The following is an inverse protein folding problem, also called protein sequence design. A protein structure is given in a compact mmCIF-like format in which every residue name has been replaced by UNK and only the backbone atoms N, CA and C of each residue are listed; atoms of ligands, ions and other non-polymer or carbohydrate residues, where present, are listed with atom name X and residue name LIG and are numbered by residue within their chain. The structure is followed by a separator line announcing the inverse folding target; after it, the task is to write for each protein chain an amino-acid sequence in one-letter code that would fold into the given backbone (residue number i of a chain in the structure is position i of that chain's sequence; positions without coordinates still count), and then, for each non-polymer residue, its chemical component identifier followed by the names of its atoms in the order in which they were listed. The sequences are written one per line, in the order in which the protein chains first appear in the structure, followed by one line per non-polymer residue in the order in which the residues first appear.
data_IF_405546946398
#
_entry.id   IF_405546946398
#
_cell.length_a   1.000
_cell.length_b   1.000
_cell.length_c   1.000
_cell.angle_alpha   90.00
_cell.angle_beta   90.00
_cell.angle_gamma   90.00
#
_symmetry.space_group_name_H-M   'P 1'
#
loop_
_entity.id
_entity.type
_entity.pdbx_description
1 polymer ?
#
# COMPACT_ATOMS: atom_id res chain seq x y z
N UNK A 1 -6.62 9.15 -4.12
CA UNK A 1 -5.78 8.27 -4.19
C UNK A 1 -4.22 8.81 -3.45
N UNK A 2 -3.22 8.39 -3.08
CA UNK A 2 -1.68 8.39 -2.57
C UNK A 2 -0.94 8.89 -4.01
N UNK A 3 -0.52 10.39 -4.01
CA UNK A 3 0.33 10.82 -4.93
C UNK A 3 -0.71 11.29 -6.08
N UNK A 4 -1.75 11.49 -6.33
CA UNK A 4 -2.81 11.72 -7.38
C UNK A 4 -2.17 12.69 -8.17
N UNK A 5 -1.97 14.05 -7.45
CA UNK A 5 -1.65 15.11 -7.74
C UNK A 5 -0.07 15.15 -8.33
N UNK A 6 0.55 14.72 -7.79
CA UNK A 6 2.15 14.60 -8.40
C UNK A 6 2.15 13.78 -9.37
N UNK A 7 1.63 12.73 -9.30
CA UNK A 7 1.61 11.80 -10.36
C UNK A 7 1.39 12.29 -11.91
N UNK A 8 0.16 13.13 -11.94
CA UNK A 8 -0.82 13.86 -12.85
C UNK A 8 0.20 14.54 -13.68
N UNK A 9 1.09 15.38 -13.39
CA UNK A 9 1.66 16.78 -13.05
C UNK A 9 3.01 15.88 -13.60
N UNK A 10 3.77 14.60 -13.13
CA UNK A 10 4.89 14.31 -13.84
C UNK A 10 4.77 13.21 -14.96
N UNK A 11 3.05 12.51 -15.15
CA UNK A 11 2.84 11.71 -16.35
C UNK A 11 2.83 13.07 -17.68
N UNK A 12 2.50 14.36 -17.35
CA UNK A 12 2.65 14.79 -18.32
C UNK A 12 3.53 15.73 -19.37
N UNK A 13 4.37 16.03 -18.25
CA UNK A 13 5.98 15.89 -18.14
C UNK A 13 6.24 14.98 -19.10
N UNK A 14 6.47 14.27 -18.89
CA UNK A 14 7.12 12.65 -19.50
C UNK A 14 6.06 12.77 -21.16
N UNK A 15 5.06 12.48 -20.88
CA UNK A 15 4.02 12.33 -22.09
C UNK A 15 5.00 13.12 -23.10
N UNK A 16 5.02 14.67 -23.03
CA UNK A 16 5.83 15.16 -23.82
C UNK A 16 7.55 15.29 -24.31
N UNK A 17 8.02 14.66 -23.20
CA UNK A 17 9.19 13.79 -23.59
C UNK A 17 9.42 12.58 -24.40
N UNK A 18 8.31 11.96 -24.16
CA UNK A 18 8.34 11.10 -25.32
C UNK A 18 7.58 10.67 -26.74
N UNK A 19 6.99 11.56 -26.95
CA UNK A 19 6.73 12.41 -28.14
C UNK A 19 7.58 13.08 -29.31
N UNK A 20 8.89 13.23 -28.43
CA UNK A 20 9.89 13.94 -29.02
C UNK A 20 10.77 13.10 -29.64
N UNK A 21 11.28 12.84 -30.80
CA UNK A 21 11.56 11.43 -31.27
C UNK A 21 13.40 11.88 -31.10
N UNK A 22 14.08 12.96 -31.26
CA UNK A 22 14.99 13.32 -30.59
C UNK A 22 15.08 14.95 -29.73
N UNK A 23 15.70 14.44 -28.43
CA UNK A 23 15.85 15.60 -27.49
C UNK A 23 17.09 16.36 -27.50
N UNK A 24 17.04 17.73 -27.22
CA UNK A 24 17.97 18.94 -27.17
C UNK A 24 18.30 19.16 -25.68
N UNK A 25 19.22 19.44 -25.43
CA UNK A 25 19.79 20.00 -24.18
C UNK A 25 19.19 20.57 -23.34
N UNK A 26 17.96 21.93 -24.41
CA UNK A 26 16.80 22.90 -23.76
C UNK A 26 15.55 21.48 -23.27
N UNK A 27 15.33 20.83 -24.14
CA UNK A 27 14.07 20.17 -24.36
C UNK A 27 13.92 19.29 -22.80
N UNK A 28 15.17 18.91 -22.10
CA UNK A 28 15.65 18.25 -21.34
C UNK A 28 15.31 19.33 -19.88
N UNK A 29 16.26 20.54 -20.24
CA UNK A 29 16.24 21.51 -19.06
C UNK A 29 14.83 21.88 -18.89
N UNK A 30 14.48 22.11 -19.75
CA UNK A 30 12.77 22.51 -20.17
C UNK A 30 11.71 21.43 -19.43
N UNK A 31 12.02 20.20 -19.41
CA UNK A 31 11.26 19.33 -18.61
C UNK A 31 11.48 19.14 -17.42
N UNK A 32 12.93 19.14 -16.90
CA UNK A 32 13.57 19.59 -15.45
C UNK A 32 12.68 20.32 -14.62
N UNK A 33 12.57 21.97 -15.43
CA UNK A 33 11.83 22.91 -15.38
C UNK A 33 10.61 22.59 -14.38
N UNK A 34 9.54 22.27 -15.07
CA UNK A 34 8.38 21.45 -15.32
C UNK A 34 8.47 20.31 -13.81
N UNK A 35 9.43 19.42 -14.07
CA UNK A 35 9.42 18.30 -12.58
C UNK A 35 9.83 19.26 -11.61
N UNK A 36 10.33 20.18 -11.66
CA UNK A 36 10.81 21.10 -10.36
C UNK A 36 9.51 21.43 -9.80
N UNK A 37 8.67 22.42 -10.53
CA UNK A 37 7.89 22.99 -10.31
C UNK A 37 6.40 21.77 -9.45
N UNK A 38 6.68 20.99 -9.80
CA UNK A 38 5.64 19.51 -9.22
C UNK A 38 6.26 19.19 -8.48
N UNK A 39 7.53 19.10 -8.17
CA UNK A 39 8.00 18.76 -6.62
C UNK A 39 7.56 19.67 -5.95
N UNK A 40 7.48 21.01 -6.13
CA UNK A 40 7.71 22.25 -5.23
C UNK A 40 6.27 22.17 -4.76
N UNK A 41 5.32 22.05 -5.54
CA UNK A 41 3.76 21.88 -5.70
C UNK A 41 3.27 20.88 -4.54
N UNK A 42 4.10 19.72 -4.98
CA UNK A 42 3.74 18.74 -4.31
C UNK A 42 4.52 18.73 -2.56
N UNK A 43 4.70 20.06 -2.19
CA UNK A 43 5.39 20.13 -1.21
C UNK A 43 6.48 19.42 -0.37
N UNK A 44 7.44 18.85 -1.46
CA UNK A 44 8.73 18.42 -1.61
C UNK A 44 9.89 19.44 -0.98
N UNK A 45 10.76 19.23 -0.13
CA UNK A 45 11.82 20.15 0.60
C UNK A 45 12.85 21.16 -0.47
N UNK A 46 12.64 22.35 -0.78
CA UNK A 46 13.66 23.18 -1.56
C UNK A 46 14.75 22.68 -2.02
N UNK A 47 15.61 22.36 -0.80
CA UNK A 47 16.89 21.99 -0.75
C UNK A 47 17.30 20.51 -1.97
N UNK A 48 16.27 19.71 -1.16
CA UNK A 48 16.10 18.32 -1.97
C UNK A 48 15.38 17.76 -3.22
N UNK A 49 14.41 19.12 -3.61
CA UNK A 49 14.41 19.41 -4.84
C UNK A 49 15.58 20.15 -5.81
N UNK A 50 15.90 20.76 -4.96
CA UNK A 50 17.26 21.54 -5.68
C UNK A 50 18.24 20.46 -6.13
N UNK A 51 18.56 19.60 -5.83
CA UNK A 51 19.60 18.74 -5.37
C UNK A 51 19.28 17.63 -6.31
N UNK A 52 18.07 16.75 -6.07
CA UNK A 52 17.58 16.36 -7.33
C UNK A 52 17.45 16.26 -8.93
N UNK A 53 16.86 17.55 -8.86
CA UNK A 53 17.34 18.22 -9.98
C UNK A 53 18.56 18.52 -10.94
N UNK A 54 19.74 18.27 -10.20
CA UNK A 54 21.02 18.59 -10.46
C UNK A 54 21.34 17.55 -10.69
N UNK A 55 20.85 16.30 -9.94
CA UNK A 55 22.01 14.94 -10.25
C UNK A 55 21.14 14.13 -11.41
N UNK A 56 19.03 14.34 -11.86
CA UNK A 56 18.62 14.15 -12.97
C UNK A 56 19.55 14.70 -14.45
N UNK A 57 19.71 16.01 -14.38
CA UNK A 57 20.09 17.04 -15.23
C UNK A 57 21.71 16.68 -15.66
N UNK A 58 22.49 16.44 -14.53
CA UNK A 58 24.49 15.90 -14.96
C UNK A 58 24.22 15.13 -15.56
N UNK A 59 23.15 13.73 -15.38
CA UNK A 59 22.64 11.98 -16.08
C UNK A 59 21.82 12.89 -17.35
N UNK A 60 21.21 13.31 -17.10
CA UNK A 60 20.76 13.05 -18.22
C UNK A 60 20.73 14.04 -19.84
N UNK A 61 22.03 14.98 -19.57
CA UNK A 61 22.65 15.52 -20.46
C UNK A 61 23.52 15.12 -21.07
N UNK A 62 24.23 13.58 -20.53
CA UNK A 62 25.04 13.14 -21.42
C UNK A 62 25.12 12.29 -22.58
N UNK A 63 26.11 12.30 -23.29
CA UNK A 63 26.21 11.98 -24.78
C UNK A 63 25.64 10.47 -25.08
N UNK A 64 25.19 9.92 -24.42
CA UNK A 64 24.95 8.83 -24.30
C UNK A 64 23.30 8.59 -24.20
N UNK A 65 22.83 9.52 -23.38
CA UNK A 65 21.36 9.50 -23.28
C UNK A 65 20.82 9.90 -24.86
N UNK A 66 21.62 11.50 -25.10
CA UNK A 66 21.25 12.21 -26.15
C UNK A 66 21.22 11.50 -27.59
N UNK A 67 21.95 10.65 -27.60
CA UNK A 67 22.08 10.13 -29.17
C UNK A 67 21.43 9.01 -28.87
N UNK A 68 20.74 8.23 -28.01
CA UNK A 68 20.02 6.89 -27.79
C UNK A 68 19.15 6.90 -28.67
N UNK A 69 18.71 5.41 -28.76
CA UNK A 69 17.48 5.48 -29.82
C UNK A 69 16.26 5.41 -29.04
N UNK A 70 16.16 5.69 -27.92
CA UNK A 70 14.64 6.71 -26.77
C UNK A 70 14.99 7.20 -25.83
N UNK A 71 15.82 8.57 -26.35
CA UNK A 71 16.41 9.64 -25.45
C UNK A 71 15.26 9.83 -24.39
N UNK A 72 13.91 10.25 -24.80
CA UNK A 72 12.70 10.64 -23.74
C UNK A 72 12.61 9.43 -22.57
N UNK A 73 12.63 8.00 -22.87
CA UNK A 73 12.65 7.08 -21.98
C UNK A 73 13.93 6.53 -21.34
N UNK A 74 15.13 7.07 -21.79
CA UNK A 74 16.08 7.02 -20.50
C UNK A 74 16.01 8.53 -19.64
N UNK A 75 15.95 9.46 -19.80
CA UNK A 75 15.83 10.54 -18.98
C UNK A 75 14.62 10.27 -17.96
N UNK A 76 13.12 9.55 -18.41
CA UNK A 76 12.37 9.00 -17.44
C UNK A 76 12.82 7.86 -16.26
N UNK A 77 13.76 6.99 -16.97
CA UNK A 77 14.21 5.99 -16.18
C UNK A 77 15.31 6.74 -15.20
N UNK A 78 16.33 7.37 -15.58
CA UNK A 78 17.11 8.46 -14.66
C UNK A 78 16.59 8.97 -13.46
N UNK A 79 15.53 9.60 -13.78
CA UNK A 79 13.96 10.43 -12.95
C UNK A 79 14.25 9.27 -11.88
N UNK A 80 13.25 7.73 -12.42
CA UNK A 80 12.72 6.86 -11.56
C UNK A 80 14.01 7.19 -10.78
N UNK A 81 15.63 6.32 -11.02
CA UNK A 81 16.39 5.76 -10.31
C UNK A 81 16.93 6.87 -9.08
N UNK A 82 17.03 8.29 -9.58
CA UNK A 82 17.22 9.23 -8.78
C UNK A 82 16.30 9.27 -7.81
N UNK A 83 14.77 9.28 -7.86
CA UNK A 83 14.07 9.22 -7.10
C UNK A 83 13.76 7.93 -6.02
N UNK A 84 14.12 6.51 -6.39
CA UNK A 84 14.71 5.69 -5.29
C UNK A 84 15.83 5.82 -4.69
N UNK A 85 16.77 6.23 -5.42
CA UNK A 85 17.95 6.89 -4.46
C UNK A 85 17.39 7.97 -3.32
N UNK A 86 16.63 8.89 -3.64
CA UNK A 86 16.30 10.22 -2.97
C UNK A 86 15.61 9.21 -2.00
N UNK A 87 14.65 8.36 -1.86
CA UNK A 87 13.99 7.38 -1.51
C UNK A 87 14.52 6.00 -0.45
N UNK A 88 15.57 5.89 -0.04
CA UNK A 88 16.64 5.10 0.18
C UNK A 88 17.19 4.09 -0.61
N UNK A 89 17.32 3.95 -2.08
CA UNK A 89 17.89 2.97 -2.16
C UNK A 89 17.05 1.01 -2.37
N UNK A 90 17.03 1.01 -0.81
CA UNK A 90 17.14 -0.15 -0.52
C UNK A 90 15.83 -0.22 0.48
N UNK A 91 14.82 -1.49 0.78
CA UNK A 91 13.96 -1.63 2.10
C UNK A 91 14.64 -1.76 3.32
N UNK A 92 14.52 -1.11 4.10
CA UNK A 92 15.13 -1.26 5.57
C UNK A 92 13.78 -1.63 6.39
N UNK A 93 14.60 -3.28 7.42
CA UNK A 93 13.17 -3.55 8.00
C UNK A 93 13.65 -3.17 9.54
N UNK A 94 12.64 -3.12 10.14
CA UNK A 94 12.78 -2.82 11.74
C UNK A 94 14.12 -4.02 12.54
N UNK A 95 15.28 -3.83 12.77
CA UNK A 95 15.83 -4.78 13.75
C UNK A 95 15.50 -5.65 14.67
N UNK A 96 15.44 -6.71 14.67
CA UNK A 96 15.08 -7.49 15.86
C UNK A 96 16.57 -8.22 16.13
N UNK A 97 16.42 -8.41 17.77
CA UNK A 97 17.52 -8.90 18.26
C UNK A 97 17.20 -10.77 17.72
N UNK A 98 18.93 -10.90 17.70
CA UNK A 98 19.14 -12.06 17.43
C UNK A 98 18.07 -13.44 18.38
N UNK A 99 17.73 -14.45 17.62
CA UNK A 99 16.93 -15.51 18.16
C UNK A 99 16.25 -15.45 19.16
N UNK A 100 15.87 -15.69 20.59
CA UNK A 100 14.88 -15.57 21.52
C UNK A 100 14.92 -14.42 22.38
N UNK A 101 15.89 -13.22 21.93
CA UNK A 101 16.54 -12.09 22.55
C UNK A 101 15.38 -11.02 22.61
N UNK A 102 14.85 -10.44 23.64
CA UNK A 102 13.75 -9.42 23.71
C UNK A 102 14.05 -7.86 22.87
N UNK A 103 13.44 -7.45 22.01
CA UNK A 103 13.61 -6.44 21.13
C UNK A 103 12.65 -5.61 21.82
N UNK A 104 12.75 -4.53 21.77
CA UNK A 104 12.39 -3.20 23.09
C UNK A 104 11.98 -2.36 21.97
N UNK A 105 10.85 -1.61 21.03
CA UNK A 105 10.42 -0.95 19.94
C UNK A 105 9.71 0.56 21.02
N UNK A 106 10.48 1.58 20.71
CA UNK A 106 9.79 2.76 21.46
C UNK A 106 8.97 3.05 20.47
N UNK A 107 7.78 3.86 20.04
CA UNK A 107 7.26 4.42 18.68
C UNK A 107 6.75 6.01 19.69
N UNK A 108 7.46 6.89 18.89
CA UNK A 108 7.32 8.76 19.46
C UNK A 108 6.28 9.08 17.86
N UNK A 109 6.37 10.03 18.22
CA UNK A 109 5.43 11.40 17.59
C UNK A 109 4.49 12.27 18.55
N UNK A 110 3.86 13.27 17.45
CA UNK A 110 3.04 14.04 17.40
C UNK A 110 1.42 13.35 17.84
N UNK A 111 0.47 14.37 18.66
CA UNK A 111 -0.97 13.78 18.88
C UNK A 111 -1.25 13.76 17.42
N UNK A 112 -2.37 12.85 17.02
CA UNK A 112 -3.16 12.69 16.14
C UNK A 112 -2.03 11.88 14.82
N UNK A 113 -0.95 11.40 15.28
CA UNK A 113 0.19 11.15 14.39
C UNK A 113 -0.23 9.48 13.82
N UNK A 114 -1.16 9.07 14.56
CA UNK A 114 -1.26 7.59 14.54
C UNK A 114 -0.81 6.77 15.14
N UNK A 115 0.40 6.98 15.96
CA UNK A 115 0.94 6.09 17.25
C UNK A 115 0.25 4.75 17.06
N UNK A 116 -0.92 5.13 18.45
CA UNK A 116 -1.27 3.95 18.95
C UNK A 116 -1.83 2.83 17.83
N UNK A 117 -2.59 3.37 16.92
CA UNK A 117 -2.86 2.21 15.73
C UNK A 117 -2.06 1.60 15.46
N UNK A 118 -1.02 2.19 14.89
CA UNK A 118 0.60 2.03 13.97
C UNK A 118 1.08 0.97 14.83
N UNK A 119 1.22 1.47 16.43
CA UNK A 119 1.63 -0.07 17.41
C UNK A 119 1.01 -1.16 16.94
N UNK A 120 -0.55 -1.19 17.41
CA UNK A 120 -1.34 -2.20 17.25
C UNK A 120 -0.93 -2.87 15.97
N UNK A 121 -1.18 -2.26 14.82
CA UNK A 121 -0.89 -2.97 13.36
C UNK A 121 0.62 -3.30 13.05
N UNK A 122 1.45 -3.10 13.76
CA UNK A 122 2.96 -3.35 13.70
C UNK A 122 2.75 -4.85 14.50
N UNK A 123 2.70 -4.83 15.75
CA UNK A 123 2.58 -5.71 16.33
C UNK A 123 1.63 -7.08 16.10
N UNK A 124 0.64 -6.65 15.26
CA UNK A 124 -0.06 -7.50 14.65
C UNK A 124 0.47 -8.27 13.50
N UNK A 125 1.80 -7.47 12.67
CA UNK A 125 2.36 -7.82 11.63
C UNK A 125 3.41 -8.86 12.03
N UNK A 126 3.83 -8.93 13.66
CA UNK A 126 5.10 -9.39 13.97
C UNK A 126 3.94 -10.87 14.68
N UNK A 127 3.16 -10.39 15.04
CA UNK A 127 2.63 -12.04 15.25
C UNK A 127 2.26 -12.57 14.12
N UNK A 128 1.73 -12.64 13.18
CA UNK A 128 2.14 -13.50 11.73
C UNK A 128 2.99 -13.32 11.34
N UNK A 129 3.97 -13.12 11.97
CA UNK A 129 5.46 -13.62 11.17
C UNK A 129 6.06 -14.67 12.58
N UNK A 130 4.93 -15.16 13.54
CA UNK A 130 5.09 -16.24 14.66
C UNK A 130 5.87 -15.43 15.95
N UNK A 131 6.27 -13.92 16.23
CA UNK A 131 6.80 -13.09 16.88
C UNK A 131 5.59 -13.36 18.34
N UNK A 132 6.24 -13.33 20.06
CA UNK A 132 5.14 -13.04 20.63
C UNK A 132 5.55 -11.83 20.95
N UNK A 133 4.63 -10.69 20.74
CA UNK A 133 4.46 -9.51 21.10
C UNK A 133 3.81 -8.66 22.35
N UNK A 134 4.23 -8.02 23.09
CA UNK A 134 3.41 -7.23 24.08
C UNK A 134 3.55 -5.75 23.30
N UNK A 135 2.31 -5.41 24.00
CA UNK A 135 2.18 -3.77 23.44
C UNK A 135 2.05 -3.28 24.93
N UNK A 136 2.60 -2.02 25.15
CA UNK A 136 2.75 -1.57 26.34
C UNK A 136 2.20 -0.11 26.13
N UNK A 137 1.27 0.43 27.21
CA UNK A 137 0.56 1.54 27.66
C UNK A 137 1.56 2.83 28.04
N UNK A 138 2.23 3.31 27.55
CA UNK A 138 2.71 4.63 28.10
C UNK A 138 2.01 5.55 27.57
N UNK A 139 1.27 5.92 26.94
CA UNK A 139 0.59 7.11 26.80
C UNK A 139 -0.77 7.30 28.06
N UNK A 140 -0.41 7.81 29.11
CA UNK A 140 -1.13 8.13 30.58
C UNK A 140 -1.54 9.29 30.67
N UNK A 141 -1.56 10.56 29.95
CA UNK A 141 -2.14 11.60 30.02
C UNK A 141 -3.04 11.78 29.29
N UNK A 142 -3.67 10.77 27.87
CA UNK A 142 -4.94 10.80 26.80
C UNK A 142 -5.86 10.26 27.43
N UNK A 143 -7.04 10.49 27.85
CA UNK A 143 -8.31 10.20 28.21
C UNK A 143 -8.34 8.77 27.31
N UNK A 144 -8.85 7.77 27.62
CA UNK A 144 -8.80 6.47 26.37
C UNK A 144 -7.99 6.25 26.09
N UNK A 145 -6.99 6.44 26.56
CA UNK A 145 -5.30 6.18 25.20
C UNK A 145 -4.96 4.93 25.50
N UNK A 146 -5.10 3.99 27.44
CA UNK A 146 -4.94 3.07 27.56
C UNK A 146 -6.03 1.41 27.04
N UNK A 147 -7.55 2.50 27.13
CA UNK A 147 -8.49 1.66 26.64
C UNK A 147 -8.22 1.36 25.32
N UNK A 148 -7.99 2.56 24.03
CA UNK A 148 -7.78 2.63 22.99
C UNK A 148 -6.73 1.85 22.46
N UNK A 149 -5.48 1.25 23.19
CA UNK A 149 -4.38 0.74 22.74
C UNK A 149 -5.42 -0.90 23.37
N UNK A 150 -5.69 -1.64 24.35
CA UNK A 150 -6.70 -2.13 24.33
C UNK A 150 -7.41 -2.82 23.68
N UNK A 151 -8.16 -2.03 22.72
CA UNK A 151 -8.72 -2.73 21.69
C UNK A 151 -8.00 -2.92 20.64
N UNK A 152 -7.63 -2.00 20.32
CA UNK A 152 -6.81 -1.99 18.75
C UNK A 152 -5.66 -3.28 19.46
N UNK A 153 -5.34 -3.62 20.45
CA UNK A 153 -4.31 -4.94 20.64
C UNK A 153 -5.39 -6.49 20.70
N UNK A 154 -6.65 -6.52 21.43
CA UNK A 154 -7.56 -7.17 21.19
C UNK A 154 -7.93 -7.47 19.37
N UNK A 155 -7.95 -6.75 19.12
CA UNK A 155 -8.14 -6.48 17.06
C UNK A 155 -7.31 -7.67 17.02
N UNK A 156 -5.94 -7.22 17.13
CA UNK A 156 -5.11 -8.09 16.81
C UNK A 156 -4.63 -9.32 17.46
N UNK A 157 -5.48 -9.51 18.10
CA UNK A 157 -4.79 -10.55 19.02
C UNK A 157 -3.45 -10.94 20.20
N UNK A 158 -3.34 -9.51 20.58
CA UNK A 158 -2.45 -9.12 20.99
C UNK A 158 -1.80 -8.86 22.57
N UNK A 159 -1.37 -9.16 23.57
CA UNK A 159 -1.36 -9.22 24.95
C UNK A 159 -0.88 -6.94 25.10
N UNK A 160 -1.67 -6.77 25.82
CA UNK A 160 -1.62 -5.25 26.47
C UNK A 160 -1.15 -5.47 27.45
N UNK A 161 -0.12 -4.70 28.00
CA UNK A 161 0.78 -4.39 29.46
C UNK A 161 0.34 -3.24 29.96
N UNK A 162 -0.89 -2.88 31.28
CA UNK A 162 -0.88 -1.33 31.53
C UNK A 162 -0.90 -1.42 33.29
N UNK A 163 -0.31 -0.23 33.70
CA UNK A 163 -0.22 -0.09 34.66
C UNK A 163 -1.44 0.98 35.13
N UNK A 164 -2.21 1.39 34.70
CA UNK A 164 -2.96 2.51 35.00
C UNK A 164 -2.25 3.60 34.37
N UNK A 165 -3.31 5.01 34.86
CA UNK A 165 -3.00 6.55 34.47
C UNK A 165 -2.08 6.78 35.72
N UNK A 166 -1.74 6.57 36.63
CA UNK A 166 -0.87 6.99 38.02
C UNK A 166 0.25 6.66 38.01
N UNK A 167 0.59 6.00 37.24
CA UNK A 167 2.49 5.19 37.24
C UNK A 167 3.27 6.07 36.36
N UNK A 168 4.41 6.28 36.13
CA UNK A 168 5.30 7.45 35.20
C UNK A 168 5.50 6.59 34.43
N UNK A 169 5.56 6.88 32.75
CA UNK A 169 5.89 6.09 31.99
C UNK A 169 7.54 5.22 31.93
N UNK A 170 8.18 5.71 32.46
CA UNK A 170 9.43 4.97 32.51
C UNK A 170 9.54 3.98 33.39
N UNK A 171 8.55 4.04 34.65
CA UNK A 171 8.55 3.23 35.39
C UNK A 171 7.60 1.61 34.82
N UNK A 172 6.53 1.71 34.19
CA UNK A 172 5.59 1.18 32.69
C UNK A 172 6.44 0.03 32.11
N UNK A 173 7.37 1.13 31.42
CA UNK A 173 8.00 0.57 30.69
C UNK A 173 9.51 -0.42 30.97
N UNK A 174 9.77 -0.07 32.37
CA UNK A 174 10.09 -1.16 32.90
C UNK A 174 10.02 -2.16 33.50
N UNK A 175 8.31 -2.00 34.00
CA UNK A 175 8.00 -3.42 34.73
C UNK A 175 7.18 -4.58 33.14
N UNK A 176 6.74 -3.66 32.31
CA UNK A 176 6.90 -4.27 31.05
C UNK A 176 7.48 -5.29 30.80
N UNK A 177 8.97 -4.88 29.99
CA UNK A 177 9.69 -5.56 30.13
C UNK A 177 10.41 -6.65 30.84
N UNK A 178 10.48 -6.52 32.31
CA UNK A 178 10.52 -7.45 33.20
C UNK A 178 9.14 -8.67 33.17
N UNK A 179 8.09 -7.57 32.81
CA UNK A 179 6.71 -9.09 32.67
C UNK A 179 7.64 -9.94 31.41
N UNK A 180 7.63 -8.69 30.10
CA UNK A 180 7.73 -9.24 28.73
C UNK A 180 9.12 -10.89 28.96
N UNK A 181 10.26 -10.23 29.51
CA UNK A 181 11.18 -11.64 29.73
C UNK A 181 10.95 -12.80 30.83
N UNK A 182 10.21 -12.78 31.59
CA UNK A 182 9.61 -13.51 32.61
C UNK A 182 8.91 -14.58 31.32
N UNK A 183 7.81 -13.90 31.07
CA UNK A 183 6.66 -14.63 29.63
C UNK A 183 7.14 -14.33 28.58
N UNK A 184 8.73 -15.22 28.30
CA UNK A 184 9.40 -15.21 26.95
C UNK A 184 8.96 -14.69 26.09
N UNK A 185 8.54 -13.22 25.74
CA UNK A 185 8.54 -12.40 24.25
C UNK A 185 9.26 -12.52 23.85
N UNK A 186 8.56 -11.82 22.81
CA UNK A 186 10.71 -11.29 21.98
C UNK A 186 10.46 -9.89 21.53
N UNK A 187 9.21 -9.36 21.61
CA UNK A 187 9.17 -7.61 21.52
C UNK A 187 8.12 -7.37 22.26
N UNK A 188 8.96 -6.21 22.62
CA UNK A 188 8.06 -4.93 23.69
C UNK A 188 7.23 -3.52 22.42
N UNK A 189 6.63 -3.42 22.44
CA UNK A 189 6.20 -2.10 21.98
C UNK A 189 5.72 -1.05 22.91
N UNK A 190 6.70 -0.15 23.13
CA UNK A 190 6.01 1.03 24.11
C UNK A 190 5.34 1.88 23.37
N UNK A 191 4.23 1.95 23.26
CA UNK A 191 3.17 3.14 23.04
C UNK A 191 3.11 4.53 23.81
N UNK A 192 4.42 5.39 23.61
CA UNK A 192 4.15 6.54 24.29
C UNK A 192 3.45 7.62 24.03
N UNK A 193 3.35 8.49 24.91
CA UNK A 193 2.69 9.67 24.67
C UNK A 193 2.92 10.67 23.49
N UNK A 194 1.83 11.26 23.07
CA UNK A 194 2.00 12.42 21.91
C UNK A 194 1.55 13.77 22.56
N UNK A 195 1.88 14.96 22.30
CA UNK A 195 1.73 16.09 22.83
C UNK A 195 1.47 16.88 21.22
N UNK A 196 0.53 17.74 21.09
CA UNK A 196 0.19 18.77 19.93
C UNK A 196 1.32 19.40 19.16
N UNK A 197 2.01 19.88 19.99
CA UNK A 197 3.28 20.27 19.88
C UNK A 197 4.45 19.67 19.93
N UNK A 198 5.84 19.85 19.51
CA UNK A 198 6.81 19.33 20.39
C UNK A 198 7.36 20.12 21.52
N UNK A 199 7.47 19.73 22.75
CA UNK A 199 7.51 20.52 23.92
C UNK A 199 9.37 19.61 24.45
N UNK A 200 9.62 20.51 25.50
CA UNK A 200 10.48 20.08 26.52
C UNK A 200 10.26 18.49 27.31
N UNK A 201 8.87 19.01 27.52
CA UNK A 201 8.75 17.94 28.74
C UNK A 201 8.20 16.51 28.00
N UNK A 202 7.68 16.76 27.44
CA UNK A 202 7.54 15.36 25.94
C UNK A 202 8.94 14.91 25.66
N UNK A 203 10.00 15.50 25.30
CA UNK A 203 11.02 14.82 24.75
C UNK A 203 12.03 14.37 26.01
N UNK A 204 11.91 15.10 27.00
CA UNK A 204 12.21 14.65 28.46
C UNK A 204 12.27 13.69 28.85
N UNK A 205 10.76 13.20 28.82
CA UNK A 205 10.09 11.86 29.30
C UNK A 205 10.25 10.73 28.15
N UNK A 206 10.92 11.35 26.70
CA UNK A 206 10.81 10.01 26.02
C UNK A 206 12.53 9.59 26.45
N UNK A 207 13.51 10.44 26.16
CA UNK A 207 14.93 10.82 26.92
C UNK A 207 15.06 10.03 28.36
N UNK A 208 13.83 10.10 29.26
CA UNK A 208 14.24 9.32 30.45
C UNK A 208 13.87 7.79 30.49
N UNK A 209 12.48 7.42 29.29
CA UNK A 209 12.66 6.16 28.85
C UNK A 209 14.03 6.00 28.30
N UNK A 210 14.75 6.00 27.53
CA UNK A 210 15.63 5.71 27.07
C UNK A 210 16.91 5.41 27.72
N UNK A 211 17.10 6.02 29.03
CA UNK A 211 18.08 6.50 29.64
C UNK A 211 17.86 5.54 30.92
N UNK A 212 16.59 4.47 30.88
CA UNK A 212 16.57 3.71 32.05
C UNK A 212 16.21 2.20 31.58
N UNK A 213 15.57 2.05 30.51
CA UNK A 213 15.70 1.02 29.98
C UNK A 213 16.06 0.94 28.12
N UNK A 214 16.67 -0.14 27.90
CA UNK A 214 17.61 -0.66 26.84
C UNK A 214 16.22 -0.40 25.69
N UNK A 215 16.09 0.80 25.00
CA UNK A 215 15.48 0.61 23.81
C UNK A 215 16.39 0.20 22.58
N UNK A 216 15.49 -0.85 21.67
CA UNK A 216 16.50 -1.39 20.61
C UNK A 216 16.27 -0.82 19.27
N UNK A 217 14.60 -0.17 19.27
CA UNK A 217 14.42 0.25 17.67
C UNK A 217 13.36 1.89 18.45
N UNK A 218 13.95 2.97 17.53
CA UNK A 218 13.03 4.25 18.23
C UNK A 218 12.48 4.45 17.11
N UNK A 219 11.33 4.46 16.67
CA UNK A 219 10.43 4.74 15.60
C UNK A 219 9.44 5.93 15.87
N UNK A 220 9.92 6.76 14.91
CA UNK A 220 8.80 7.73 14.85
C UNK A 220 7.38 7.90 14.09
N UNK A 221 6.53 8.09 14.44
CA UNK A 221 5.24 8.33 13.55
C UNK A 221 4.65 9.22 13.21
N UNK A 222 5.03 9.82 12.08
CA UNK A 222 4.44 11.33 11.05
C UNK A 222 3.14 10.48 10.31
N UNK A 223 2.67 11.87 10.44
CA UNK A 223 1.09 11.98 9.39
C UNK A 223 1.58 12.77 8.16
N UNK A 224 1.93 11.83 7.17
CA UNK A 224 2.03 12.50 5.82
C UNK A 224 1.25 13.58 5.37
N UNK A 225 -0.03 13.73 5.37
CA UNK A 225 -0.73 14.96 5.13
C UNK A 225 -0.15 16.24 5.78
N UNK A 226 0.92 15.96 6.67
CA UNK A 226 1.50 17.18 7.39
C UNK A 226 2.43 18.27 6.05
N UNK A 227 2.80 17.14 4.93
CA UNK A 227 3.56 17.80 4.19
C UNK A 227 4.98 18.00 5.14
N UNK A 228 5.51 19.58 4.81
CA UNK A 228 6.83 19.92 5.64
C UNK A 228 7.05 19.45 6.72
N UNK A 229 5.85 19.63 7.71
CA UNK A 229 5.79 19.72 8.79
C UNK A 229 6.08 18.50 9.22
N UNK A 230 5.85 17.00 8.60
CA UNK A 230 6.24 16.03 9.33
C UNK A 230 7.91 15.82 9.11
N UNK A 231 8.42 16.43 7.51
CA UNK A 231 10.14 16.67 7.78
C UNK A 231 10.59 17.16 9.22
N UNK A 232 10.01 18.53 9.54
CA UNK A 232 10.43 19.23 10.42
C UNK A 232 10.02 18.50 11.88
N UNK A 233 8.95 17.72 12.20
CA UNK A 233 9.10 16.92 12.97
C UNK A 233 10.03 15.76 12.86
N UNK A 234 10.22 15.12 12.34
CA UNK A 234 11.10 14.38 12.01
C UNK A 234 12.83 14.29 12.56
N UNK A 235 13.18 15.62 11.73
CA UNK A 235 14.28 16.78 12.38
C UNK A 235 14.39 16.48 13.68
N UNK A 236 13.07 17.40 14.19
CA UNK A 236 13.16 17.84 16.14
C UNK A 236 13.50 16.52 16.49
N UNK A 237 12.63 15.26 16.47
CA UNK A 237 13.10 14.09 17.22
C UNK A 237 14.25 13.42 17.02
N UNK A 238 14.70 13.38 15.68
CA UNK A 238 16.24 13.12 15.62
C UNK A 238 17.24 13.48 16.24
N UNK A 239 17.08 14.90 16.36
CA UNK A 239 17.92 16.01 17.07
C UNK A 239 18.00 15.99 18.85
N UNK A 240 16.55 15.57 18.92
CA UNK A 240 16.19 15.68 20.52
C UNK A 240 16.54 14.45 21.52
N UNK A 241 15.91 13.42 20.71
CA UNK A 241 15.99 12.13 21.27
C UNK A 241 16.47 10.96 20.33
N UNK A 242 16.89 11.38 18.82
CA UNK A 242 17.49 10.23 18.21
C UNK A 242 16.57 8.90 17.75
N UNK A 243 16.47 8.96 16.27
CA UNK A 243 15.08 7.82 15.64
C UNK A 243 16.33 7.13 14.73
N UNK A 244 15.56 5.67 15.21
CA UNK A 244 16.17 4.44 14.06
C UNK A 244 15.51 4.74 13.02
N UNK A 245 14.09 5.35 12.85
CA UNK A 245 13.10 4.93 11.36
C UNK A 245 12.30 5.47 11.30
N UNK A 246 11.38 5.63 10.25
CA UNK A 246 10.35 6.70 10.48
C UNK A 246 9.04 5.53 9.97
N UNK A 247 7.70 6.40 10.40
CA UNK A 247 6.53 5.70 9.86
C UNK A 247 5.87 7.02 9.29
N UNK A 248 5.01 6.70 8.03
CA UNK A 248 4.61 6.91 7.84
C UNK A 248 3.03 6.88 7.48
N UNK A 249 2.26 7.83 8.39
CA UNK A 249 0.71 7.09 8.35
C UNK A 249 -0.08 8.39 7.40
N UNK A 250 -1.72 7.97 7.04
CA UNK A 250 -2.51 8.69 6.45
C UNK A 250 -2.12 8.81 5.13
N UNK A 251 -1.00 8.02 4.35
CA UNK A 251 -0.39 8.52 3.36
C UNK A 251 -1.82 8.16 1.74
N UNK A 252 -2.87 7.56 2.24
CA UNK A 252 -4.11 7.29 0.95
C UNK A 252 -4.63 8.72 1.12
N UNK A 253 -4.41 9.76 1.67
CA UNK A 253 -5.08 10.87 2.00
C UNK A 253 -4.06 11.74 1.61
N UNK A 254 -3.09 11.41 0.97
CA UNK A 254 -1.80 12.13 0.86
C UNK A 254 -1.79 12.77 -0.84
N UNK A 255 -2.35 13.35 -1.19
CA UNK A 255 -2.05 13.22 -2.86
C UNK A 255 -0.46 13.74 -3.53
N UNK A 256 -0.16 14.72 -2.68
CA UNK A 256 1.10 15.70 -2.76
C UNK A 256 2.28 14.79 -2.81
N UNK A 257 2.45 13.92 -1.59
CA UNK A 257 3.95 12.76 -0.92
C UNK A 257 5.15 13.64 -0.80
N UNK A 258 5.32 14.76 -0.32
CA UNK A 258 6.35 15.83 -0.63
C UNK A 258 7.19 15.09 1.53
N UNK A 259 6.66 14.67 2.04
CA UNK A 259 6.70 13.75 3.38
C UNK A 259 7.69 12.75 2.72
N UNK A 260 6.92 11.61 1.94
CA UNK A 260 7.49 10.76 1.59
C UNK A 260 9.01 10.78 1.25
N UNK A 261 9.12 12.10 0.24
CA UNK A 261 10.55 12.05 -0.71
C UNK A 261 11.44 13.18 0.36
N UNK A 262 11.03 13.46 1.28
CA UNK A 262 12.14 14.55 2.10
C UNK A 262 12.47 14.08 2.75
N UNK A 263 11.77 12.89 3.56
CA UNK A 263 12.30 12.97 5.42
C UNK A 263 13.45 12.03 5.48
N UNK A 264 13.81 11.41 4.59
CA UNK A 264 15.48 10.27 4.37
C UNK A 264 16.55 11.43 3.60
N UNK A 265 15.57 12.06 2.84
CA UNK A 265 17.28 13.35 2.49
C UNK A 265 17.59 14.30 3.31
N UNK A 266 16.47 14.40 4.58
CA UNK A 266 16.65 15.91 5.39
C UNK A 266 17.19 14.81 6.92
N UNK A 267 16.80 14.00 6.88
CA UNK A 267 17.14 12.90 8.38
C UNK A 267 18.19 12.49 8.33
N UNK A 268 18.35 11.78 6.93
CA UNK A 268 19.28 10.41 6.75
C UNK A 268 18.47 9.24 7.50
N UNK A 269 17.69 8.71 8.01
CA UNK A 269 16.90 8.09 8.56
C UNK A 269 15.53 7.38 7.50
N UNK A 270 16.21 5.78 7.61
CA UNK A 270 15.09 5.24 6.51
C UNK A 270 13.65 5.12 6.93
N UNK A 271 12.60 5.22 6.03
CA UNK A 271 11.09 5.11 6.13
C UNK A 271 11.16 3.47 5.94
N UNK A 272 10.37 2.51 7.01
CA UNK A 272 10.21 1.30 7.83
C UNK A 272 8.77 0.85 6.86
N UNK A 273 7.50 1.83 7.29
CA UNK A 273 6.61 1.16 6.96
C UNK A 273 5.35 2.27 6.46
N UNK A 274 4.56 2.60 5.27
CA UNK A 274 3.20 3.38 5.34
C UNK A 274 2.14 3.02 5.44
N UNK A 275 1.34 3.63 5.98
CA UNK A 275 -0.17 3.77 6.48
C UNK A 275 -0.66 4.22 5.35
N UNK A 276 -1.92 3.17 4.85
CA UNK A 276 -2.38 3.06 3.74
C UNK A 276 -3.85 3.25 3.97
N UNK A 277 -4.34 3.25 5.07
CA UNK A 277 -5.47 3.10 5.21
C UNK A 277 -5.79 2.09 6.74
N UNK A 278 -6.93 1.78 7.49
CA UNK A 278 -7.01 1.72 8.64
C UNK A 278 -6.86 0.21 8.95
N UNK A 279 -7.28 -1.14 8.39
CA UNK A 279 -6.85 -2.20 8.79
C UNK A 279 -5.53 -2.98 9.41
N UNK A 280 -5.76 -3.84 9.17
CA UNK A 280 -3.78 -4.49 9.86
C UNK A 280 -3.02 -4.50 8.67
N UNK A 281 -3.79 -4.67 7.26
CA UNK A 281 -2.95 -5.15 5.65
C UNK A 281 -2.60 -3.79 5.21
N UNK A 282 -3.08 -2.76 5.60
CA UNK A 282 -2.90 -1.17 5.40
C UNK A 282 -1.66 -0.38 5.89
N UNK A 283 -0.80 -1.61 6.67
CA UNK A 283 0.44 -0.93 6.95
C UNK A 283 1.20 -2.01 6.24
N UNK A 284 1.81 -1.06 5.34
CA UNK A 284 3.09 -1.69 4.19
C UNK A 284 4.48 -1.12 4.57
N UNK A 285 5.18 -2.21 4.37
CA UNK A 285 6.20 -2.26 4.26
C UNK A 285 6.95 -1.01 3.13
N UNK A 286 7.78 -0.20 3.55
CA UNK A 286 8.13 0.77 2.34
C UNK A 286 9.12 0.00 1.86
N UNK A 287 8.85 -0.04 0.14
CA UNK A 287 9.67 -0.12 -0.93
C UNK A 287 9.80 0.94 -1.56
N UNK A 288 11.13 1.75 -1.86
CA UNK A 288 11.60 2.61 -2.51
C UNK A 288 11.15 2.86 -3.83
N UNK A 289 11.62 2.17 -4.75
CA UNK A 289 11.44 1.84 -6.36
C UNK A 289 9.93 1.28 -6.88
N UNK A 290 8.98 0.59 -5.78
CA UNK A 290 7.53 0.79 -5.73
C UNK A 290 6.86 1.88 -5.70
N UNK A 291 7.50 3.20 -4.60
CA UNK A 291 7.06 4.17 -3.71
C UNK A 291 7.60 5.16 -5.60
N UNK A 292 8.31 5.19 -5.96
CA UNK A 292 9.06 5.48 -7.19
C UNK A 292 7.74 5.28 -8.17
N UNK A 293 7.97 4.05 -8.73
CA UNK A 293 6.91 3.74 -9.21
C UNK A 293 5.24 4.63 -9.59
N UNK A 294 5.15 4.77 -8.05
CA UNK A 294 3.86 4.53 -7.65
C UNK A 294 3.34 6.53 -8.12
N UNK A 295 4.36 7.12 -7.88
CA UNK A 295 4.65 9.08 -7.87
C UNK A 295 4.88 9.00 -9.29
N UNK A 296 5.35 8.15 -10.15
CA UNK A 296 5.77 8.57 -11.59
C UNK A 296 4.59 8.08 -12.16
N UNK A 297 3.23 7.25 -11.45
CA UNK A 297 2.47 6.80 -12.50
C UNK A 297 2.41 5.60 -13.45
N UNK A 298 3.37 4.97 -12.61
CA UNK A 298 4.11 3.67 -13.89
C UNK A 298 3.71 2.63 -13.41
N UNK A 299 2.97 2.29 -12.08
CA UNK A 299 1.91 1.24 -11.47
C UNK A 299 2.81 0.41 -10.54
N UNK A 300 2.14 -0.18 -9.89
CA UNK A 300 2.87 -0.55 -8.59
C UNK A 300 2.19 -2.66 -8.99
N UNK A 301 2.51 -3.15 -10.23
CA UNK A 301 2.32 -4.54 -10.09
C UNK A 301 2.41 -5.75 -9.27
N UNK A 302 3.68 -5.23 -8.57
CA UNK A 302 4.12 -6.47 -7.53
C UNK A 302 3.24 -6.25 -6.14
N UNK A 303 3.14 -5.05 -5.68
CA UNK A 303 2.00 -4.35 -4.61
C UNK A 303 0.66 -5.86 -4.75
N UNK A 304 0.37 -5.35 -5.99
CA UNK A 304 -1.32 -6.02 -6.57
C UNK A 304 -0.92 -7.29 -6.67
N UNK A 305 0.08 -7.60 -7.17
CA UNK A 305 0.16 -9.34 -6.73
C UNK A 305 0.69 -10.06 -5.41
N UNK A 306 0.95 -9.17 -4.72
CA UNK A 306 1.49 -9.51 -2.87
C UNK A 306 -0.07 -9.54 -2.13
N UNK A 307 -0.37 -8.45 -2.50
CA UNK A 307 -2.61 -8.12 -1.92
C UNK A 307 -3.26 -9.43 -2.57
N UNK A 308 -3.15 -9.54 -3.80
CA UNK A 308 -3.86 -10.72 -4.29
C UNK A 308 -3.71 -12.26 -3.99
N UNK A 309 -1.91 -12.64 -3.88
CA UNK A 309 -1.77 -13.52 -2.75
C UNK A 309 -2.11 -13.77 -1.58
N UNK A 310 -2.03 -12.66 -0.87
CA UNK A 310 -2.57 -12.61 0.52
C UNK A 310 -3.72 -12.98 0.92
N UNK A 311 -4.78 -12.26 0.36
CA UNK A 311 -6.33 -12.66 -0.23
C UNK A 311 -6.82 -13.83 -0.43
N UNK A 312 -6.10 -14.68 -0.73
CA UNK A 312 -6.21 -15.94 -1.42
C UNK A 312 -5.84 -17.08 -0.67
N UNK A 313 -6.85 -17.36 0.12
CA UNK A 313 -6.70 -18.49 0.52
C UNK A 313 -6.32 -19.86 -0.21
N UNK A 314 -5.30 -20.41 0.48
CA UNK A 314 -4.26 -21.47 -0.14
C UNK A 314 -5.32 -22.86 -0.96
N UNK A 315 -6.20 -23.20 -0.05
CA UNK A 315 -7.13 -24.03 0.07
C UNK A 315 -8.22 -23.93 -1.12
N UNK A 316 -8.86 -22.63 -0.86
CA UNK A 316 -9.71 -22.02 -2.42
C UNK A 316 -9.12 -22.06 -3.51
N UNK A 317 -7.94 -21.45 -3.29
CA UNK A 317 -7.34 -21.35 -4.53
C UNK A 317 -6.96 -22.93 -5.34
N UNK A 318 -6.65 -23.68 -4.88
CA UNK A 318 -6.26 -25.20 -4.57
C UNK A 318 -7.41 -25.92 -5.48
N UNK A 319 -9.09 -25.11 -4.78
CA UNK A 319 -10.00 -25.64 -5.22
C UNK A 319 -10.18 -25.20 -6.76
N UNK A 320 -10.43 -24.02 -7.07
CA UNK A 320 -10.87 -23.59 -8.20
C UNK A 320 -10.03 -23.91 -9.14
N UNK A 321 -8.77 -24.21 -8.97
CA UNK A 321 -7.66 -24.85 -10.04
C UNK A 321 -7.92 -26.19 -10.36
N UNK A 322 -8.45 -26.87 -8.88
CA UNK A 322 -8.92 -28.05 -9.63
C UNK A 322 -10.20 -28.30 -10.44
N UNK A 323 -11.09 -27.20 -9.94
CA UNK A 323 -12.52 -27.40 -11.11
C UNK A 323 -12.20 -26.79 -11.99
N UNK A 324 -11.28 -26.12 -12.38
CA UNK A 324 -11.28 -25.17 -13.52
C UNK A 324 -10.37 -26.27 -14.55
N UNK A 325 -9.57 -27.53 -13.74
CA UNK A 325 -8.87 -28.24 -14.24
C UNK A 325 -9.93 -29.61 -15.24
N UNK A 326 -10.81 -29.69 -14.51
CA UNK A 326 -12.08 -30.74 -14.52
C UNK A 326 -13.43 -30.03 -15.47
N UNK A 327 -13.12 -28.56 -16.11
CA UNK A 327 -13.63 -27.99 -16.65
C UNK A 327 -15.84 -27.99 -16.36
N UNK A 328 -15.60 -27.57 -15.07
CA UNK A 328 -16.63 -27.53 -14.36
C UNK A 328 -16.80 -26.02 -13.66
N UNK A 329 -17.08 -25.31 -14.57
CA UNK A 329 -16.93 -23.61 -14.42
C UNK A 329 -18.63 -23.47 -14.20
N UNK A 330 -18.98 -23.55 -13.00
CA UNK A 330 -20.12 -22.91 -12.87
C UNK A 330 -20.69 -21.47 -12.37
N UNK A 331 -22.26 -21.37 -12.22
CA UNK A 331 -22.56 -20.02 -11.50
C UNK A 331 -22.07 -19.81 -9.97
N UNK A 332 -21.62 -21.33 -8.81
CA UNK A 332 -21.28 -21.20 -7.47
C UNK A 332 -19.79 -20.39 -7.58
N UNK A 333 -19.15 -20.87 -8.46
CA UNK A 333 -17.54 -20.61 -8.96
C UNK A 333 -17.35 -19.25 -9.70
N UNK A 334 -18.61 -18.75 -10.71
CA UNK A 334 -18.33 -17.57 -10.75
C UNK A 334 -18.68 -15.99 -9.45
N UNK A 335 -20.11 -16.71 -8.52
CA UNK A 335 -20.07 -15.81 -7.39
C UNK A 335 -18.65 -15.96 -6.11
N UNK A 336 -18.24 -16.95 -6.08
CA UNK A 336 -17.05 -16.89 -5.43
C UNK A 336 -16.01 -16.11 -5.86
N UNK A 337 -16.21 -15.90 -7.35
CA UNK A 337 -14.70 -14.89 -8.00
C UNK A 337 -15.22 -14.00 -8.06
N UNK A 338 -16.71 -13.13 -7.91
CA UNK A 338 -17.27 -11.83 -7.51
C UNK A 338 -16.99 -11.29 -5.82
N UNK A 339 -17.24 -12.62 -5.02
CA UNK A 339 -17.21 -12.22 -3.62
C UNK A 339 -15.55 -11.82 -3.17
N UNK A 340 -14.03 -12.57 -4.44
CA UNK A 340 -12.93 -12.20 -3.96
C UNK A 340 -12.80 -11.09 -4.53
N UNK A 341 -13.54 -10.58 -5.75
CA UNK A 341 -12.81 -8.92 -6.52
C UNK A 341 -13.69 -8.02 -5.83
N UNK A 342 -14.65 -8.19 -4.76
CA UNK A 342 -15.16 -7.34 -3.50
C UNK A 342 -14.74 -7.34 -2.54
N UNK A 343 -13.50 -8.05 -1.91
CA UNK A 343 -12.80 -8.82 -1.07
C UNK A 343 -11.46 -7.56 -1.11
N UNK A 344 -11.28 -7.69 -2.63
CA UNK A 344 -9.56 -7.29 -2.67
C UNK A 344 -9.84 -5.70 -3.31
N UNK A 345 -11.04 -5.23 -2.95
CA UNK A 345 -11.04 -3.37 -2.83
C UNK A 345 -12.13 -2.96 -4.13
N UNK A 346 -12.54 -4.26 -4.74
CA UNK A 346 -13.42 -3.70 -6.09
C UNK A 346 -12.54 -3.14 -7.32
N UNK A 347 -13.51 -2.93 -8.21
CA UNK A 347 -12.66 -2.71 -9.47
C UNK A 347 -11.94 -1.67 -9.71
N UNK A 348 -12.43 -0.45 -8.85
CA UNK A 348 -11.39 0.97 -8.67
C UNK A 348 -9.94 0.88 -8.76
N UNK A 349 -9.78 -0.35 -7.28
CA UNK A 349 -8.27 -0.51 -6.51
C UNK A 349 -7.78 -1.26 -7.65
N UNK A 350 -7.92 -2.17 -8.22
CA UNK A 350 -7.75 -2.77 -9.47
C UNK A 350 -7.18 -2.08 -10.65
N UNK A 351 -7.77 -1.11 -11.11
CA UNK A 351 -8.11 0.09 -12.27
C UNK A 351 -6.40 0.75 -11.81
N UNK A 352 -6.79 1.59 -10.40
CA UNK A 352 -5.71 2.63 -9.86
C UNK A 352 -4.47 2.27 -9.55
N UNK A 353 -3.92 0.89 -9.79
CA UNK A 353 -2.98 0.22 -9.59
C UNK A 353 -2.33 -0.45 -10.73
N UNK A 354 -3.03 -0.28 -11.99
CA UNK A 354 -2.76 -0.86 -13.36
C UNK A 354 -3.14 -0.13 -14.20
N UNK A 355 -1.78 1.16 -14.34
CA UNK A 355 -2.20 2.12 -15.74
C UNK A 355 -1.88 1.20 -16.78
N UNK A 356 -2.62 0.88 -18.00
CA UNK A 356 -2.49 0.95 -18.98
C UNK A 356 -3.21 -0.26 -19.69
N UNK A 357 -3.73 -1.16 -18.58
CA UNK A 357 -5.31 -2.13 -19.24
C UNK A 357 -6.14 -1.56 -20.19
N UNK A 358 -6.00 -0.18 -20.42
CA UNK A 358 -6.70 0.45 -21.12
C UNK A 358 -6.07 0.73 -22.67
N UNK A 359 -4.78 0.58 -23.07
CA UNK A 359 -4.28 0.82 -24.16
C UNK A 359 -4.51 0.05 -25.31
N UNK A 360 -4.87 -1.07 -25.01
CA UNK A 360 -5.53 -1.99 -26.42
C UNK A 360 -7.15 -2.51 -26.92
N UNK A 361 -7.64 -1.20 -26.38
CA UNK A 361 -8.99 -0.86 -27.23
C UNK A 361 -9.39 0.18 -27.62
N UNK A 362 -9.33 0.21 -28.92
CA UNK A 362 -9.44 1.88 -29.68
C UNK A 362 -9.43 3.14 -29.11
N UNK A 363 -8.79 4.23 -29.96
CA UNK A 363 -8.60 5.58 -29.70
C UNK A 363 -10.36 6.09 -29.37
N UNK A 364 -10.75 5.60 -27.90
CA UNK A 364 -11.83 6.17 -27.58
C UNK A 364 -11.67 6.72 -25.76
N UNK A 365 -12.09 8.16 -25.61
CA UNK A 365 -12.06 8.71 -24.16
C UNK A 365 -12.58 7.30 -23.69
N UNK A 366 -11.29 6.56 -22.39
CA UNK A 366 -12.31 5.65 -21.32
C UNK A 366 -13.67 6.48 -20.65
N UNK A 367 -15.15 6.55 -20.81
CA UNK A 367 -16.01 6.78 -19.93
C UNK A 367 -15.26 6.74 -18.14
N UNK A 368 -15.79 8.16 -17.47
CA UNK A 368 -15.68 7.77 -16.27
C UNK A 368 -16.79 6.39 -15.66
N UNK A 369 -15.92 5.25 -15.61
CA UNK A 369 -17.15 4.21 -14.75
C UNK A 369 -17.18 4.92 -13.22
N UNK A 370 -18.66 5.04 -13.41
CA UNK A 370 -19.52 5.41 -12.48
C UNK A 370 -18.91 4.47 -11.42
N UNK A 371 -18.28 4.86 -10.35
CA UNK A 371 -18.37 3.81 -9.26
C UNK A 371 -19.31 2.83 -8.69
N UNK A 372 -20.82 3.95 -8.77
CA UNK A 372 -21.79 3.68 -8.09
C UNK A 372 -22.68 2.47 -8.98
N UNK A 373 -22.71 2.82 -10.34
CA UNK A 373 -23.15 2.06 -11.61
C UNK A 373 -22.45 0.97 -11.47
N UNK A 374 -21.20 0.70 -11.54
CA UNK A 374 -20.67 -0.75 -11.43
C UNK A 374 -21.09 -1.58 -10.21
N UNK A 375 -20.82 -1.35 -8.49
CA UNK A 375 -21.50 -1.42 -7.97
C UNK A 375 -22.94 -2.04 -7.81
N UNK A 376 -23.51 -1.27 -8.52
CA UNK A 376 -25.12 -1.53 -8.45
C UNK A 376 -25.48 -2.81 -9.78
N UNK A 377 -24.87 -2.92 -10.41
CA UNK A 377 -24.56 -3.71 -11.29
C UNK A 377 -24.36 -5.25 -11.21
N UNK A 378 -23.03 -4.86 -10.21
CA UNK A 378 -22.73 -6.15 -9.85
C UNK A 378 -23.91 -6.63 -8.36
N UNK A 379 -24.38 -5.86 -7.51
CA UNK A 379 -25.28 -6.66 -6.94
C UNK A 379 -26.63 -6.86 -7.70
N UNK A 380 -26.70 -6.62 -8.53
CA UNK A 380 -28.03 -7.27 -9.50
C UNK A 380 -27.27 -8.68 -10.23
N UNK A 381 -26.23 -8.47 -10.99
CA UNK A 381 -26.13 -9.90 -11.15
C UNK A 381 -25.76 -10.85 -9.42
N UNK A 382 -25.49 -10.94 -8.93
CA UNK A 382 -25.46 -11.39 -7.37
C UNK A 382 -27.05 -11.74 -7.07
N UNK A 383 -28.30 -10.75 -6.70
CA UNK A 383 -29.17 -11.09 -6.84
C UNK A 383 -29.83 -12.42 -7.71
N UNK A 384 -29.15 -12.05 -9.09
CA UNK A 384 -29.66 -12.70 -10.12
C UNK A 384 -29.49 -14.45 -9.63
N UNK A 385 -28.11 -14.39 -9.38
CA UNK A 385 -27.78 -16.19 -9.24
C UNK A 385 -28.33 -16.08 -7.76
N UNK A 386 -28.30 -15.65 -6.91
CA UNK A 386 -29.14 -16.16 -5.30
C UNK A 386 -30.31 -16.17 -5.52
N UNK A 387 -31.52 -15.59 -6.53
CA UNK A 387 -32.71 -16.20 -6.77
C UNK A 387 -32.72 -17.69 -7.85
N UNK A 388 -31.10 -18.17 -8.27
CA UNK A 388 -31.47 -19.83 -8.93
C UNK A 388 -31.46 -20.14 -7.99
N UNK A 389 -31.74 -21.84 -7.91
CA UNK A 389 -31.24 -22.88 -7.15
C UNK A 389 -30.13 -23.58 -7.48
N UNK A 390 -29.82 -24.02 -6.24
CA UNK A 390 -28.42 -24.92 -6.33
C UNK A 390 -28.50 -25.74 -7.18
N UNK A 391 -29.13 -26.03 -7.81
CA UNK A 391 -28.66 -27.14 -9.06
C UNK A 391 -28.93 -26.29 -10.01
N UNK A 392 -29.61 -25.26 -10.39
CA UNK A 392 -29.41 -24.00 -11.33
C UNK A 392 -27.90 -23.80 -11.71
N UNK A 393 -27.51 -23.33 -10.69
CA UNK A 393 -26.19 -22.70 -10.60
C UNK A 393 -24.98 -23.76 -10.94
N UNK A 394 -25.69 -24.95 -10.66
CA UNK A 394 -23.74 -25.76 -10.54
C UNK A 394 -24.02 -26.49 -12.35
N UNK A 395 -25.68 -26.07 -12.53
CA UNK A 395 -26.04 -26.59 -13.64
C UNK A 395 -26.87 -25.43 -14.83
N UNK A 396 -25.88 -24.59 -15.53
CA UNK A 396 -26.40 -23.40 -16.39
C UNK A 396 -27.60 -24.00 -17.85
N UNK A 397 -27.08 -25.06 -17.78
CA UNK A 397 -28.07 -25.67 -19.40
C UNK A 397 -29.38 -26.26 -18.79
N UNK A 398 -29.81 -26.06 -17.73
CA UNK A 398 -31.01 -26.16 -17.03
C UNK A 398 -31.91 -24.80 -17.02
N UNK A 399 -31.46 -23.72 -17.47
CA UNK A 399 -31.55 -22.22 -18.13
C UNK A 399 -33.13 -21.91 -19.05
N UNK A 400 -33.87 -22.33 -18.78
CA UNK A 400 -35.04 -22.60 -20.04
C UNK A 400 -36.07 -21.62 -19.10
N UNK A 401 -37.11 -20.83 -20.21
CA UNK A 401 -37.55 -19.29 -20.45
C UNK A 401 -38.60 -19.37 -19.31
N UNK A 402 -39.05 -20.66 -18.70
CA UNK A 402 -40.26 -20.39 -17.45
C UNK A 402 -38.92 -19.77 -15.92
N UNK A 403 -37.81 -20.69 -16.28
CA UNK A 403 -36.49 -20.38 -15.12
C UNK A 403 -36.21 -19.46 -14.98
N UNK A 404 -36.00 -18.88 -16.15
CA UNK A 404 -35.48 -17.04 -16.00
C UNK A 404 -36.49 -16.41 -15.80
N UNK A 405 -37.68 -16.45 -16.00
CA UNK A 405 -38.79 -15.84 -15.73
C UNK A 405 -38.69 -15.60 -14.36
N UNK A 406 -38.83 -17.10 -13.71
CA UNK A 406 -38.94 -16.97 -12.03
C UNK A 406 -37.60 -16.20 -11.53
N UNK A 407 -36.28 -16.63 -11.76
CA UNK A 407 -35.36 -15.67 -11.63
C UNK A 407 -35.27 -14.41 -11.74
N UNK A 408 -35.84 -13.45 -12.65
CA UNK A 408 -36.18 -12.61 -12.68
C UNK A 408 -36.82 -11.79 -11.77
N UNK A 409 -38.00 -12.26 -11.73
CA UNK A 409 -39.08 -12.13 -10.73
C UNK A 409 -38.48 -11.88 -9.12
N UNK A 410 -37.81 -13.36 -8.99
CA UNK A 410 -36.98 -13.31 -7.32
C UNK A 410 -35.66 -12.03 -7.26
N UNK A 411 -35.33 -12.12 -8.65
CA UNK A 411 -34.10 -11.06 -8.52
C UNK A 411 -34.67 -9.59 -8.29
N UNK A 412 -35.84 -9.21 -8.81
CA UNK A 412 -36.65 -7.73 -9.12
C UNK A 412 -35.95 -7.42 -10.37
N UNK A 413 -35.12 -8.33 -11.56
CA UNK A 413 -35.31 -7.44 -12.55
C UNK A 413 -35.74 -7.56 -13.83
N UNK A 414 -35.31 -7.09 -15.13
CA UNK A 414 -36.21 -7.43 -15.81
C UNK A 414 -35.56 -8.74 -16.84
N UNK A 415 -36.12 -9.24 -17.39
CA UNK A 415 -35.66 -11.07 -17.82
C UNK A 415 -34.56 -10.31 -18.63
N UNK A 416 -34.65 -9.45 -19.92
CA UNK A 416 -33.09 -9.52 -20.31
C UNK A 416 -32.13 -9.26 -19.97
N UNK A 417 -31.97 -9.09 -18.53
CA UNK A 417 -30.77 -9.24 -17.44
C UNK A 417 -30.49 -10.32 -17.45
N UNK A 418 -31.19 -11.24 -16.98
CA UNK A 418 -30.98 -12.90 -16.94
C UNK A 418 -30.45 -13.13 -18.28
N UNK A 419 -31.15 -12.76 -19.19
CA UNK A 419 -30.48 -13.70 -20.21
C UNK A 419 -29.47 -12.86 -20.52
N UNK A 420 -29.19 -11.76 -20.89
CA UNK A 420 -27.57 -11.01 -20.74
C UNK A 420 -26.76 -11.86 -19.75
N UNK A 421 -26.45 -12.11 -19.02
CA UNK A 421 -26.01 -12.92 -17.35
C UNK A 421 -25.59 -13.72 -18.06
N UNK A 422 -26.85 -15.19 -18.12
CA UNK A 422 -26.69 -16.43 -18.99
C UNK A 422 -25.77 -16.25 -20.29
N UNK A 423 -25.86 -15.15 -21.09
CA UNK A 423 -25.28 -15.26 -22.36
C UNK A 423 -23.97 -14.78 -22.24
N UNK A 424 -23.50 -13.70 -21.10
CA UNK A 424 -22.27 -13.43 -20.74
C UNK A 424 -21.53 -14.41 -20.03
N UNK A 425 -21.97 -15.56 -19.31
CA UNK A 425 -21.60 -16.55 -18.75
C UNK A 425 -21.01 -18.35 -19.62
N UNK A 426 -21.93 -17.82 -21.00
CA UNK A 426 -21.59 -19.02 -21.57
C UNK A 426 -20.09 -18.70 -22.81
N UNK A 427 -20.02 -17.42 -22.90
CA UNK A 427 -19.24 -16.88 -23.64
C UNK A 427 -17.72 -16.91 -22.80
N UNK A 428 -17.69 -16.61 -21.15
CA UNK A 428 -16.88 -16.37 -20.86
C UNK A 428 -16.14 -18.34 -20.47
N UNK A 429 -16.84 -19.38 -20.42
CA UNK A 429 -16.83 -20.26 -20.03
C UNK A 429 -16.49 -21.08 -21.56
N UNK A 430 -16.83 -20.47 -22.70
CA UNK A 430 -16.37 -21.08 -24.10
C UNK A 430 -15.12 -20.09 -24.28
N UNK A 431 -14.31 -18.85 -23.86
CA UNK A 431 -12.93 -18.54 -23.46
C UNK A 431 -12.25 -19.48 -22.82
N UNK A 432 -12.59 -19.49 -21.42
CA UNK A 432 -12.11 -20.32 -20.72
C UNK A 432 -11.44 -21.95 -20.91
N UNK A 433 -12.43 -22.39 -21.75
CA UNK A 433 -12.38 -23.68 -22.39
C UNK A 433 -11.20 -23.62 -23.68
N UNK A 434 -10.75 -22.19 -24.17
CA UNK A 434 -9.66 -22.25 -25.16
C UNK A 434 -8.37 -21.76 -24.60
N UNK A 435 -8.26 -21.14 -23.54
CA UNK A 435 -7.13 -20.92 -22.77
C UNK A 435 -6.18 -22.36 -22.46
N UNK A 436 -6.76 -23.46 -21.79
CA UNK A 436 -5.39 -24.61 -21.80
C UNK A 436 -4.53 -24.58 -23.35
N UNK A 437 -5.28 -24.44 -24.10
CA UNK A 437 -4.72 -24.45 -25.68
C UNK A 437 -3.35 -23.58 -26.67
N UNK A 438 -3.82 -22.08 -25.62
CA UNK A 438 -2.84 -21.21 -25.54
C UNK A 438 -1.86 -21.52 -25.04
N UNK A 439 -1.84 -21.88 -23.47
CA UNK A 439 -1.11 -22.02 -22.67
C UNK A 439 0.16 -22.94 -23.16
N UNK A 440 -0.28 -23.99 -23.86
CA UNK A 440 0.47 -25.02 -24.72
C UNK A 440 0.92 -24.83 -26.02
N UNK A 441 0.63 -23.68 -26.46
CA UNK A 441 1.44 -23.58 -27.72
C UNK A 441 2.35 -21.88 -27.25
N UNK A 442 2.31 -21.42 -26.36
CA UNK A 442 3.06 -19.83 -25.81
C UNK A 442 4.20 -20.52 -25.02
N UNK A 443 4.64 -21.79 -24.71
CA UNK A 443 5.81 -22.21 -23.85
C UNK A 443 7.21 -22.25 -24.26
N UNK A 444 6.98 -21.85 -26.14
CA UNK A 444 8.21 -21.66 -27.16
C UNK A 444 8.79 -20.31 -27.47
N UNK A 445 7.41 -19.07 -27.21
CA UNK A 445 7.59 -18.05 -27.97
C UNK A 445 7.72 -16.82 -27.01
N UNK A 446 7.20 -16.94 -25.61
CA UNK A 446 6.60 -15.37 -25.12
C UNK A 446 7.59 -15.19 -24.10
N UNK A 447 8.61 -16.06 -23.87
CA UNK A 447 10.12 -15.93 -22.49
C UNK A 447 10.87 -15.18 -23.16
N UNK A 448 11.31 -15.16 -24.66
CA UNK A 448 12.38 -14.54 -25.34
C UNK A 448 12.63 -13.03 -25.46
N UNK A 449 11.35 -12.53 -24.73
CA UNK A 449 11.65 -11.00 -25.13
C UNK A 449 11.47 -9.90 -24.37
N UNK A 450 11.32 -10.50 -23.01
CA UNK A 450 11.55 -9.54 -21.69
C UNK A 450 13.03 -9.42 -21.53
N UNK A 451 14.03 -8.03 -21.51
CA UNK A 451 14.99 -8.08 -21.02
C UNK A 451 15.02 -7.84 -19.60
N UNK A 452 15.83 -8.58 -18.97
CA UNK A 452 15.73 -8.42 -17.45
C UNK A 452 16.91 -7.01 -16.99
#
# INVERSE_FOLDING_TARGET
MAFDSLSEKLQNVFKNLRSKGRLTEDDVKAALKEVKMALLEADVNFKVVKQFVKDVQERAIGQDVMNGLNPGQMVIKIVNEEMVKLMGSETTEIKLQPGKALTVIMMEGLQGAGKTTTAAKLAGKFKLKGKKVLLTACDIYRPGAIEQLQINGEKQGVEVFSMGDKIKPVNIAKAAIEHATKNEFNIVILDTAGRLHIDDDMMAELQEIKENVTVHQTVLVVDAMTGQDAVNVAKMFDEKVGIDGVILTKLDGDTRGGAALSIRAVTGKPILYVGMGEKLSDLEQFYPDRMASRILGMGDVLTLIEKAQADIDEEQAKRIEQKMRKNEFDFEMYLESMSQMKKMGGLSSILGIMPGLGMGMGKGKMPEIDQEAAEKSMARTEAIIYSMTPEERRNPSLMNPSRKNRIAKGAGVDIAEVNRLVKQFEQMKKMMKQMPGMMKKGKRGMFKGLPF
#
